data_IF_452122960510
#
_entry.id   IF_452122960510
#
_cell.length_a   1.000
_cell.length_b   1.000
_cell.length_c   1.000
_cell.angle_alpha   90.00
_cell.angle_beta   90.00
_cell.angle_gamma   90.00
#
_symmetry.space_group_name_H-M   'P 1'
#
loop_
_entity.id
_entity.type
_entity.pdbx_description
1 polymer ?
#
# COMPACT_ATOMS: atom_id res chain seq x y z
N UNK A 1 15.74 -15.93 3.51
CA UNK A 1 14.80 -14.90 2.33
C UNK A 1 13.97 -14.66 3.47
N UNK A 2 13.43 -13.01 3.31
CA UNK A 2 12.34 -12.76 4.68
C UNK A 2 11.48 -11.80 3.36
N UNK A 3 9.85 -11.98 3.45
CA UNK A 3 9.17 -11.17 2.57
C UNK A 3 8.11 -10.69 3.59
N UNK A 4 8.06 -9.23 3.11
CA UNK A 4 7.16 -8.53 4.17
C UNK A 4 6.21 -8.43 3.23
N UNK A 5 4.66 -9.07 3.31
CA UNK A 5 3.83 -8.57 2.43
C UNK A 5 3.05 -7.38 3.25
N UNK A 6 2.55 -6.66 2.06
CA UNK A 6 1.46 -5.64 2.51
C UNK A 6 0.32 -5.73 1.32
N UNK A 7 -0.83 -5.26 1.68
CA UNK A 7 -1.91 -5.05 0.98
C UNK A 7 -1.99 -3.71 0.74
N UNK A 8 -1.64 -3.16 -0.93
CA UNK A 8 -1.43 -1.92 -1.25
C UNK A 8 -2.68 -1.35 -1.62
N UNK A 9 -3.77 -2.18 -1.91
CA UNK A 9 -4.99 -1.45 -1.29
C UNK A 9 -5.78 -0.74 -0.30
N UNK A 10 -5.46 -1.67 0.63
CA UNK A 10 -6.23 -0.82 1.95
C UNK A 10 -4.99 0.30 2.08
N UNK A 11 -3.84 -0.11 2.45
CA UNK A 11 -3.12 1.30 2.70
C UNK A 11 -3.36 2.26 1.71
N UNK A 12 -3.42 2.16 0.55
CA UNK A 12 -4.18 3.30 -0.57
C UNK A 12 -4.99 3.84 -0.03
N UNK A 13 -6.18 3.02 -0.11
CA UNK A 13 -7.30 3.69 0.70
C UNK A 13 -6.79 4.68 1.70
N UNK A 14 -6.83 4.34 2.74
CA UNK A 14 -6.36 4.88 4.24
C UNK A 14 -5.28 6.00 3.96
N UNK A 15 -4.14 6.44 2.72
CA UNK A 15 -3.49 7.14 2.38
C UNK A 15 -5.01 8.73 2.31
N UNK A 16 -5.74 8.07 1.61
CA UNK A 16 -6.56 8.89 1.00
C UNK A 16 -7.06 10.16 1.90
N UNK A 17 -7.32 9.53 3.29
CA UNK A 17 -7.62 10.51 4.65
C UNK A 17 -6.89 11.51 5.31
N UNK A 18 -5.28 11.33 4.28
CA UNK A 18 -4.47 12.05 4.63
C UNK A 18 -4.50 14.05 3.73
N UNK A 19 -3.57 14.62 4.08
CA UNK A 19 -3.31 15.63 3.36
C UNK A 19 -3.40 15.16 1.67
N UNK A 20 -4.52 16.36 0.56
CA UNK A 20 -4.25 16.00 -0.14
C UNK A 20 -2.97 16.55 -1.25
N UNK A 21 -2.36 15.73 -1.79
CA UNK A 21 -1.91 15.71 -2.86
C UNK A 21 -2.03 15.17 -4.43
N UNK A 22 -1.48 16.96 -5.29
CA UNK A 22 -2.02 17.03 -6.46
C UNK A 22 -0.52 17.46 -7.44
N UNK A 23 -0.52 17.00 -8.57
CA UNK A 23 0.38 16.87 -9.59
C UNK A 23 -0.31 17.07 -10.89
N UNK A 24 -0.47 18.49 -11.02
CA UNK A 24 -1.49 18.75 -11.99
C UNK A 24 -2.79 18.54 -11.64
N UNK A 25 -3.18 18.20 -12.06
CA UNK A 25 -5.17 17.95 -11.92
C UNK A 25 -5.25 16.51 -11.60
N UNK A 26 -4.16 15.77 -11.04
CA UNK A 26 -3.92 14.65 -10.89
C UNK A 26 -4.22 14.41 -9.06
N UNK A 27 -5.02 13.54 -8.42
CA UNK A 27 -4.53 13.42 -7.06
C UNK A 27 -3.60 12.12 -6.88
N UNK A 28 -2.43 12.16 -6.01
CA UNK A 28 -1.63 11.68 -5.86
C UNK A 28 -1.02 11.09 -4.31
N UNK A 29 -2.00 11.23 -3.48
CA UNK A 29 -1.91 11.16 -1.91
C UNK A 29 -2.01 9.33 -1.80
N UNK A 30 -2.67 8.73 -2.34
CA UNK A 30 -2.76 7.60 -2.24
C UNK A 30 -1.13 6.48 -2.85
N UNK A 31 -0.78 6.86 -3.82
CA UNK A 31 1.12 6.78 -4.34
C UNK A 31 1.80 6.88 -3.17
N UNK A 32 1.61 7.88 -3.12
CA UNK A 32 2.61 8.47 -1.57
C UNK A 32 2.53 8.22 -0.32
N UNK A 33 1.46 8.39 -0.05
CA UNK A 33 1.02 8.04 1.38
C UNK A 33 1.54 6.45 1.61
N UNK A 34 1.25 5.17 0.13
CA UNK A 34 1.37 4.02 0.21
C UNK A 34 3.37 3.73 0.38
N UNK A 35 3.77 4.19 -0.71
CA UNK A 35 5.00 4.19 -0.65
C UNK A 35 5.68 4.91 0.68
N UNK A 36 5.50 5.75 1.66
CA UNK A 36 6.11 6.29 2.94
C UNK A 36 5.60 5.22 4.05
N UNK A 37 4.42 4.83 3.72
CA UNK A 37 4.19 3.65 5.29
C UNK A 37 4.49 2.27 4.45
N UNK A 38 4.82 1.48 3.36
CA UNK A 38 5.79 0.49 3.29
C UNK A 38 7.16 0.64 3.35
N UNK A 39 7.80 2.01 3.02
CA UNK A 39 9.08 2.17 3.43
C UNK A 39 9.30 2.15 5.08
N UNK A 40 8.61 3.01 5.52
CA UNK A 40 8.84 2.77 6.87
C UNK A 40 8.97 1.52 7.76
N UNK A 41 7.83 0.86 7.04
CA UNK A 41 7.75 -0.80 7.83
C UNK A 41 8.70 -1.67 7.19
N UNK A 42 9.60 -1.39 5.61
CA UNK A 42 10.59 -1.95 5.39
C UNK A 42 11.61 -1.98 6.09
N UNK A 43 12.10 -0.70 6.77
CA UNK A 43 13.46 -0.12 7.57
C UNK A 43 13.14 -0.74 9.17
N UNK A 44 11.81 -0.57 9.98
CA UNK A 44 11.83 -1.41 10.97
C UNK A 44 11.83 -2.65 10.93
N UNK A 45 11.37 -3.47 10.12
CA UNK A 45 11.55 -4.84 10.09
C UNK A 45 13.38 -5.36 9.19
N UNK A 46 13.75 -4.49 9.20
CA UNK A 46 15.25 -4.28 8.69
C UNK A 46 15.65 -4.91 7.66
N UNK A 47 14.31 -5.08 6.69
CA UNK A 47 14.34 -5.29 5.31
C UNK A 47 14.93 -4.76 4.55
N UNK A 48 14.93 -5.28 3.47
CA UNK A 48 15.29 -4.55 1.88
C UNK A 48 14.26 -3.93 0.88
N UNK A 49 14.28 -3.08 0.20
CA UNK A 49 12.89 -2.64 -0.82
C UNK A 49 12.40 -4.55 -1.39
N UNK A 50 13.52 -5.28 -2.26
CA UNK A 50 13.40 -6.70 -2.55
C UNK A 50 12.91 -7.41 -1.99
N UNK A 51 12.46 -7.19 -0.41
CA UNK A 51 11.86 -7.98 0.66
C UNK A 51 9.64 -7.39 0.54
N UNK A 52 9.63 -6.50 -0.51
CA UNK A 52 8.43 -6.28 -0.19
C UNK A 52 7.46 -6.16 -1.48
N UNK A 53 6.41 -7.00 -1.17
CA UNK A 53 5.48 -8.01 -1.74
C UNK A 53 4.32 -6.96 -1.74
N UNK A 54 3.82 -6.83 -2.70
CA UNK A 54 2.62 -6.19 -2.58
C UNK A 54 1.49 -7.15 -2.98
N UNK A 55 0.36 -7.05 -2.17
CA UNK A 55 -1.03 -8.33 -2.15
C UNK A 55 -1.81 -7.46 -3.00
N UNK A 56 -2.81 -7.76 -4.08
CA UNK A 56 -4.10 -7.29 -4.79
C UNK A 56 -5.13 -8.22 -4.95
N UNK A 57 -6.14 -8.78 -3.39
CA UNK A 57 -6.66 -9.87 -3.71
C UNK A 57 -7.94 -9.27 -4.59
N UNK A 58 -8.27 -10.12 -5.08
CA UNK A 58 -9.68 -9.98 -6.34
C UNK A 58 -10.79 -10.75 -4.96
N UNK A 59 -11.88 -9.66 -4.48
CA UNK A 59 -12.79 -10.25 -3.79
C UNK A 59 -13.96 -11.18 -4.53
N UNK A 60 -13.44 -12.40 -4.37
CA UNK A 60 -14.46 -13.49 -4.90
C UNK A 60 -15.37 -13.53 -3.97
N UNK A 61 -16.49 -13.18 -4.65
CA UNK A 61 -18.35 -13.15 -4.40
C UNK A 61 -18.49 -14.44 -4.34
N UNK A 62 -18.52 -14.97 -3.58
CA UNK A 62 -18.65 -16.55 -3.44
C UNK A 62 -20.61 -15.95 -2.93
N UNK A 63 -21.36 -16.40 -3.87
CA UNK A 63 -22.67 -16.35 -3.47
C UNK A 63 -22.99 -17.17 -2.11
N UNK A 64 -23.43 -16.25 -1.21
CA UNK A 64 -24.10 -16.91 0.55
C UNK A 64 -25.27 -17.87 -0.21
N UNK A 65 -24.97 -19.17 -0.47
CA UNK A 65 -26.40 -19.52 -0.13
C UNK A 65 -27.72 -19.21 0.74
#
# INVERSE_FOLDING_TARGET
MRYVLFDSHAIGYAAQDGTKLTVGDREIQSIFGSIRSVRRHIVELKGSPPDAVGWQGQVALRPVP
#
